data_IF_733402946305
#
_entry.id   IF_733402946305
#
_cell.length_a   1.000
_cell.length_b   1.000
_cell.length_c   1.000
_cell.angle_alpha   90.00
_cell.angle_beta   90.00
_cell.angle_gamma   90.00
#
_symmetry.space_group_name_H-M   'P 1'
#
loop_
_entity.id
_entity.type
_entity.pdbx_description
1 polymer ?
#
# COMPACT_ATOMS: atom_id res chain seq x y z
N UNK A 1 16.30 -17.69 -10.80
CA UNK A 1 15.86 -16.54 -10.77
C UNK A 1 15.63 -16.10 -12.45
N UNK A 2 14.81 -15.62 -13.24
CA UNK A 2 15.17 -14.45 -14.29
C UNK A 2 14.36 -13.02 -13.98
N UNK A 3 15.48 -12.19 -14.70
CA UNK A 3 14.70 -10.90 -14.95
C UNK A 3 14.81 -10.41 -16.66
N UNK A 4 13.47 -10.04 -16.95
CA UNK A 4 13.69 -9.68 -18.55
C UNK A 4 12.69 -8.81 -18.20
N UNK A 5 12.52 -8.23 -19.53
CA UNK A 5 11.73 -6.98 -19.72
C UNK A 5 10.41 -7.39 -20.96
N UNK A 6 9.88 -6.58 -21.07
CA UNK A 6 8.21 -6.98 -21.75
C UNK A 6 7.29 -6.12 -22.18
N UNK A 7 6.04 -6.47 -22.60
CA UNK A 7 5.36 -5.64 -21.87
C UNK A 7 3.86 -5.94 -21.01
N UNK A 8 2.98 -5.45 -20.23
CA UNK A 8 1.83 -5.73 -19.30
C UNK A 8 0.85 -4.45 -19.47
N UNK A 9 -0.23 -4.94 -20.29
CA UNK A 9 -1.52 -4.29 -20.31
C UNK A 9 -0.55 -2.78 -21.35
N UNK A 10 -0.29 -3.01 -22.36
CA UNK A 10 0.01 -2.05 -23.21
C UNK A 10 1.72 -1.33 -22.51
N UNK A 11 1.96 -2.04 -21.26
CA UNK A 11 3.04 -0.68 -20.32
C UNK A 11 4.59 -1.29 -20.77
N UNK A 12 5.25 -0.93 -20.70
CA UNK A 12 6.81 -1.47 -20.76
C UNK A 12 6.87 -1.78 -19.50
N UNK A 13 7.31 -3.31 -18.91
CA UNK A 13 7.33 -3.47 -18.00
C UNK A 13 8.81 -4.56 -17.68
N UNK A 14 8.91 -5.17 -16.03
CA UNK A 14 9.97 -5.40 -15.97
C UNK A 14 9.79 -6.77 -14.73
N UNK A 15 10.14 -7.59 -15.71
CA UNK A 15 9.55 -9.15 -14.67
C UNK A 15 10.87 -9.29 -13.68
N UNK A 16 10.28 -10.08 -12.62
CA UNK A 16 11.13 -11.17 -12.17
C UNK A 16 10.46 -11.64 -11.72
N UNK A 17 10.96 -13.33 -11.97
CA UNK A 17 10.25 -14.45 -11.48
C UNK A 17 11.25 -15.76 -11.23
N UNK A 18 11.30 -16.73 -10.52
CA UNK A 18 11.60 -17.84 -9.84
C UNK A 18 10.72 -18.78 -10.30
N UNK A 19 11.15 -20.41 -9.68
CA UNK A 19 9.93 -21.43 -9.52
C UNK A 19 8.88 -21.08 -8.28
N UNK A 20 8.14 -19.85 -7.34
CA UNK A 20 7.61 -19.58 -6.61
C UNK A 20 6.97 -18.52 -6.90
N UNK A 21 7.02 -17.17 -6.95
CA UNK A 21 7.20 -15.86 -7.06
C UNK A 21 7.15 -15.72 -8.93
N UNK A 22 5.89 -14.83 -9.34
CA UNK A 22 6.42 -13.74 -10.68
C UNK A 22 5.88 -12.28 -10.33
N UNK A 23 6.71 -11.68 -10.09
CA UNK A 23 5.97 -10.32 -10.46
C UNK A 23 6.65 -9.28 -11.66
N UNK A 24 5.64 -8.65 -11.65
CA UNK A 24 5.49 -7.61 -12.88
C UNK A 24 5.63 -6.58 -12.04
N UNK A 25 6.81 -5.03 -12.32
CA UNK A 25 6.75 -3.55 -12.27
C UNK A 25 6.33 -3.24 -13.62
N UNK A 26 5.73 -1.93 -13.63
CA UNK A 26 5.20 -0.72 -14.59
C UNK A 26 6.02 0.39 -14.29
N UNK A 27 7.46 0.42 -14.57
CA UNK A 27 7.88 2.03 -14.05
C UNK A 27 7.13 3.05 -14.62
N UNK A 28 6.36 3.20 -15.65
CA UNK A 28 5.98 4.88 -16.56
C UNK A 28 4.65 5.20 -15.35
N UNK A 29 3.94 3.68 -14.54
CA UNK A 29 3.27 4.47 -13.67
C UNK A 29 3.52 4.49 -12.51
N UNK A 30 4.68 5.25 -11.80
CA UNK A 30 4.65 5.12 -10.28
C UNK A 30 5.82 3.92 -10.43
N UNK A 31 6.31 3.49 -11.20
CA UNK A 31 6.91 2.11 -10.66
C UNK A 31 6.29 1.20 -9.92
N UNK A 32 4.85 0.87 -10.52
CA UNK A 32 4.14 -0.04 -9.81
C UNK A 32 4.21 -0.96 -9.91
N UNK A 33 3.96 -2.06 -8.83
CA UNK A 33 3.91 -3.59 -8.89
C UNK A 33 3.00 -3.99 -8.94
N UNK A 34 2.44 -4.44 -10.42
CA UNK A 34 0.93 -4.48 -11.23
C UNK A 34 0.71 -6.18 -10.73
N UNK A 35 1.26 -6.70 -10.65
CA UNK A 35 1.13 -7.79 -10.72
C UNK A 35 1.98 -9.14 -9.48
N UNK A 36 1.27 -10.09 -8.75
CA UNK A 36 2.46 -10.62 -7.89
C UNK A 36 1.39 -12.26 -7.83
N UNK A 37 2.71 -12.83 -8.54
CA UNK A 37 1.37 -14.39 -8.81
C UNK A 37 2.39 -15.18 -7.87
N UNK A 38 1.89 -16.46 -7.12
CA UNK A 38 2.25 -17.38 -6.69
C UNK A 38 1.99 -18.56 -7.38
N UNK A 39 3.11 -18.74 -8.00
CA UNK A 39 3.17 -19.98 -8.99
C UNK A 39 2.74 -21.49 -9.16
N UNK A 40 2.81 -21.75 -7.57
CA UNK A 40 2.68 -23.39 -7.05
C UNK A 40 0.89 -23.24 -7.35
N UNK A 41 0.64 -22.53 -6.44
CA UNK A 41 -0.97 -22.08 -7.17
C UNK A 41 -1.39 -21.48 -8.04
N UNK A 42 -0.77 -20.99 -8.74
CA UNK A 42 -1.25 -19.71 -10.33
C UNK A 42 -2.25 -18.77 -9.52
N UNK A 43 -2.08 -18.52 -8.13
CA UNK A 43 -2.91 -17.62 -7.60
C UNK A 43 -2.39 -16.34 -7.56
N UNK A 44 -2.97 -15.25 -7.92
CA UNK A 44 -2.64 -13.51 -7.84
C UNK A 44 -2.61 -13.11 -6.48
N UNK A 45 -1.78 -12.49 -5.51
CA UNK A 45 -1.73 -11.90 -4.74
C UNK A 45 -2.06 -10.68 -4.65
N UNK A 46 -2.00 -9.98 -5.59
CA UNK A 46 -2.89 -8.30 -5.67
C UNK A 46 -3.95 -8.69 -6.32
N UNK A 47 -4.65 -7.12 -6.18
CA UNK A 47 -5.91 -7.15 -6.32
C UNK A 47 -6.03 -6.63 -7.86
N UNK A 48 -6.42 -6.81 -8.63
CA UNK A 48 -6.21 -6.81 -10.14
C UNK A 48 -7.59 -5.26 -10.46
N UNK A 49 -7.31 -4.61 -11.42
CA UNK A 49 -8.27 -3.58 -11.87
C UNK A 49 -9.43 -4.32 -12.81
N UNK A 50 -10.55 -3.64 -12.76
CA UNK A 50 -11.62 -4.40 -13.93
C UNK A 50 -11.09 -3.52 -15.02
N UNK A 51 -10.35 -2.65 -15.45
CA UNK A 51 -9.69 -1.77 -16.00
C UNK A 51 -8.46 -1.79 -16.42
N UNK A 52 -8.75 -1.76 -17.74
CA UNK A 52 -6.98 -1.77 -18.00
C UNK A 52 -6.34 -0.74 -17.42
N UNK A 53 -5.06 -0.54 -17.37
CA UNK A 53 -3.99 0.93 -16.68
C UNK A 53 -4.26 1.76 -17.90
N UNK A 54 -4.00 3.19 -17.11
CA UNK A 54 -3.98 4.54 -18.14
C UNK A 54 -3.26 4.91 -17.13
N UNK A 55 -2.42 6.21 -18.19
CA UNK A 55 -0.95 6.31 -17.65
C UNK A 55 -1.69 7.89 -16.80
N UNK A 56 -0.86 8.13 -15.54
CA UNK A 56 -1.82 8.66 -14.23
C UNK A 56 -1.03 10.54 -15.28
N UNK A 57 -1.94 11.15 -14.81
CA UNK A 57 -1.99 12.53 -14.32
C UNK A 57 -1.23 13.08 -13.42
N UNK A 58 0.14 13.84 -13.46
CA UNK A 58 0.34 14.92 -12.21
C UNK A 58 -0.30 15.42 -11.80
N UNK A 59 -0.83 15.04 -9.97
CA UNK A 59 -1.78 15.74 -9.59
C UNK A 59 -3.16 15.44 -9.43
N UNK A 60 -3.66 14.62 -10.51
CA UNK A 60 -4.93 14.19 -10.60
C UNK A 60 -5.16 13.49 -9.15
N UNK A 61 -6.71 13.28 -8.84
CA UNK A 61 -7.06 12.57 -7.94
C UNK A 61 -6.61 10.52 -8.37
N UNK A 62 -6.29 9.60 -6.98
CA UNK A 62 -6.07 8.65 -7.22
C UNK A 62 -7.01 7.66 -7.42
N UNK A 63 -8.01 8.28 -7.08
CA UNK A 63 -9.04 7.41 -7.55
C UNK A 63 -9.85 7.35 -8.58
N UNK A 64 -9.43 8.36 -9.78
CA UNK A 64 -9.64 8.48 -10.87
C UNK A 64 -9.01 6.80 -11.74
N UNK A 65 -8.19 6.32 -11.39
CA UNK A 65 -7.15 5.42 -11.63
C UNK A 65 -7.43 3.73 -11.20
N UNK A 66 -6.77 3.02 -11.61
CA UNK A 66 -6.62 1.59 -11.28
C UNK A 66 -7.32 1.39 -9.94
N UNK A 67 -6.61 1.72 -9.11
CA UNK A 67 -6.42 1.56 -7.39
C UNK A 67 -6.17 0.51 -6.92
N UNK A 68 -5.10 -0.18 -7.60
CA UNK A 68 -4.97 -1.71 -8.07
C UNK A 68 -2.67 -1.75 -7.66
N UNK A 69 -3.06 -3.20 -7.63
CA UNK A 69 -1.62 -3.50 -7.26
C UNK A 69 -0.81 -3.12 -6.18
N UNK A 70 0.84 -2.66 -6.10
CA UNK A 70 1.25 -1.93 -4.77
C UNK A 70 1.71 -0.06 -5.12
N UNK A 71 1.42 0.93 -4.80
CA UNK A 71 1.79 2.23 -4.89
C UNK A 71 2.66 2.45 -3.96
N UNK A 72 3.31 3.27 -4.09
CA UNK A 72 4.37 4.06 -3.03
C UNK A 72 3.85 5.65 -2.90
N UNK A 73 3.38 5.50 -1.21
CA UNK A 73 2.91 6.81 -0.80
C UNK A 73 4.02 7.75 -0.19
N UNK A 74 4.27 8.84 -1.19
CA UNK A 74 5.36 9.42 -0.31
C UNK A 74 5.42 11.09 -1.24
N UNK A 75 5.37 12.27 -0.48
CA UNK A 75 5.51 12.56 0.68
C UNK A 75 4.27 12.56 1.84
N UNK A 76 3.34 12.23 1.37
CA UNK A 76 1.90 12.17 2.12
C UNK A 76 1.30 11.31 1.25
N UNK A 77 -0.44 10.63 2.45
CA UNK A 77 -1.14 10.29 1.70
C UNK A 77 -2.18 11.43 1.54
N UNK A 78 -3.11 11.92 2.25
CA UNK A 78 -4.23 12.67 2.05
C UNK A 78 -3.48 14.21 1.72
N UNK A 79 -4.29 14.67 0.82
CA UNK A 79 -3.98 16.29 0.12
C UNK A 79 -3.86 17.28 1.73
N UNK A 80 -2.67 17.65 1.40
CA UNK A 80 -2.55 19.20 2.59
C UNK A 80 -1.79 19.63 2.13
N UNK A 81 -1.39 21.38 2.81
CA UNK A 81 -0.60 22.17 2.53
C UNK A 81 0.69 21.67 3.48
N UNK A 82 2.10 21.56 2.84
CA UNK A 82 3.20 21.60 2.90
C UNK A 82 3.47 22.65 4.43
N UNK A 83 3.55 22.06 5.55
CA UNK A 83 3.79 23.33 6.99
C UNK A 83 5.29 23.58 7.25
N UNK A 84 5.77 23.68 6.13
CA UNK A 84 7.22 24.33 6.80
C UNK A 84 7.98 24.82 5.25
N UNK A 85 8.06 26.08 5.55
CA UNK A 85 9.37 27.48 4.86
C UNK A 85 9.61 27.16 4.11
N UNK A 86 9.15 26.54 2.81
CA UNK A 86 9.13 26.93 1.76
C UNK A 86 8.61 28.13 1.21
N UNK A 87 9.20 28.90 0.76
CA UNK A 87 8.35 30.56 0.53
C UNK A 87 7.62 30.63 -0.45
N UNK A 88 6.78 29.72 -1.34
CA UNK A 88 5.67 29.42 -1.80
C UNK A 88 4.86 28.02 -0.90
N UNK A 89 3.25 28.56 -0.55
CA UNK A 89 2.82 27.27 -0.07
C UNK A 89 2.78 26.05 -1.00
N UNK A 90 3.42 25.14 -1.25
CA UNK A 90 3.38 23.74 -1.79
C UNK A 90 1.95 22.85 -1.48
N UNK A 91 1.22 22.46 -1.73
CA UNK A 91 -0.03 21.76 -1.70
C UNK A 91 0.15 20.15 -1.84
N UNK A 92 0.85 19.44 -1.45
CA UNK A 92 0.90 17.89 -1.89
C UNK A 92 -0.12 17.42 -2.23
N UNK A 93 -0.15 16.30 -3.18
CA UNK A 93 -1.17 15.63 -4.19
C UNK A 93 -1.58 14.69 -3.35
N UNK A 94 -2.53 14.81 -3.79
CA UNK A 94 -3.39 13.20 -3.53
C UNK A 94 -2.43 11.75 -3.43
N UNK A 95 -2.55 10.96 -2.65
CA UNK A 95 -1.56 9.78 -2.20
C UNK A 95 -0.09 10.20 -2.46
N UNK A 96 0.49 11.25 -2.67
CA UNK A 96 1.66 11.75 -3.10
C UNK A 96 1.64 11.92 -3.96
N UNK A 97 2.98 12.21 -4.65
CA UNK A 97 3.54 12.40 -5.80
C UNK A 97 4.01 11.17 -7.01
N UNK A 98 4.48 10.01 -6.05
CA UNK A 98 5.19 8.88 -6.71
C UNK A 98 4.45 7.98 -7.06
N UNK A 99 3.19 7.51 -7.06
CA UNK A 99 2.38 7.01 -8.13
C UNK A 99 1.98 7.24 -9.80
N UNK A 100 2.05 8.91 -10.05
CA UNK A 100 1.80 9.66 -10.69
C UNK A 100 2.67 9.96 -11.69
N UNK A 101 4.54 9.67 -11.47
CA UNK A 101 4.81 9.91 -12.23
C UNK A 101 5.86 9.12 -12.49
N UNK A 102 6.49 8.59 -13.98
CA UNK A 102 7.38 7.80 -14.37
C UNK A 102 8.57 7.65 -13.82
N UNK A 103 9.07 6.66 -13.29
CA UNK A 103 10.35 6.48 -12.63
C UNK A 103 11.53 5.40 -13.54
N UNK A 104 12.43 5.94 -13.18
CA UNK A 104 13.64 4.94 -14.53
C UNK A 104 14.13 4.02 -13.11
N UNK A 105 14.43 2.52 -14.13
CA UNK A 105 14.60 1.75 -13.79
C UNK A 105 15.94 1.14 -14.44
N UNK A 106 16.11 -0.48 -13.66
CA UNK A 106 17.62 -0.76 -13.85
C UNK A 106 17.50 -2.05 -13.52
N UNK A 107 18.41 -2.62 -13.72
CA UNK A 107 18.38 -4.57 -13.62
C UNK A 107 19.89 -4.24 -13.01
N UNK A 108 20.32 -4.98 -11.99
CA UNK A 108 21.77 -5.18 -11.34
C UNK A 108 21.50 -6.75 -10.88
N UNK A 109 22.60 -7.04 -11.59
CA UNK A 109 22.39 -8.67 -11.27
C UNK A 109 21.24 -9.21 -10.77
N UNK A 110 21.30 -9.86 -9.66
CA UNK A 110 19.76 -9.99 -9.53
C UNK A 110 18.15 -9.43 -8.77
N UNK A 111 18.79 -7.92 -9.11
CA UNK A 111 18.10 -7.11 -8.34
C UNK A 111 16.97 -5.88 -9.50
N UNK A 112 16.20 -5.50 -9.17
CA UNK A 112 15.44 -4.46 -10.00
C UNK A 112 15.59 -3.31 -9.24
N UNK A 113 16.21 -1.95 -9.65
CA UNK A 113 16.50 -0.62 -9.35
C UNK A 113 15.34 0.49 -9.61
N UNK A 114 14.70 0.44 -8.98
CA UNK A 114 13.66 1.66 -9.81
C UNK A 114 13.84 3.02 -8.42
N UNK A 115 13.89 4.19 -9.52
CA UNK A 115 13.96 5.49 -9.02
C UNK A 115 13.30 6.58 -9.75
N UNK A 116 12.80 7.53 -8.96
CA UNK A 116 12.73 8.83 -9.07
C UNK A 116 13.41 10.04 -8.21
N UNK A 117 13.09 11.29 -8.75
CA UNK A 117 13.01 12.65 -7.68
C UNK A 117 11.75 13.40 -7.69
N UNK A 118 11.51 13.87 -6.42
CA UNK A 118 10.57 14.41 -5.91
C UNK A 118 9.73 15.34 -7.14
N UNK A 119 8.92 15.99 -7.07
CA UNK A 119 8.56 17.72 -8.30
C UNK A 119 8.58 18.39 -7.17
N UNK A 120 7.63 18.36 -6.88
CA UNK A 120 7.44 19.21 -5.18
C UNK A 120 8.35 20.03 -4.12
N UNK A 121 8.96 18.79 -3.41
CA UNK A 121 10.22 18.77 -3.14
C UNK A 121 11.25 18.15 -3.45
N UNK A 122 12.58 19.09 -2.72
CA UNK A 122 13.84 18.38 -3.44
C UNK A 122 14.16 16.88 -2.46
N UNK A 123 13.87 16.06 -2.82
CA UNK A 123 14.31 14.39 -2.90
C UNK A 123 14.60 13.39 -3.73
N UNK A 124 14.75 12.25 -3.70
CA UNK A 124 15.11 10.76 -4.52
C UNK A 124 14.69 9.91 -3.56
N UNK A 125 13.88 9.33 -4.48
CA UNK A 125 13.43 8.08 -4.27
C UNK A 125 13.63 6.54 -4.30
N UNK A 126 14.06 5.70 -4.07
CA UNK A 126 15.04 4.85 -4.57
C UNK A 126 14.36 3.30 -4.05
N UNK A 127 13.90 2.11 -4.66
CA UNK A 127 13.30 1.31 -4.69
C UNK A 127 14.02 -0.37 -4.94
N UNK A 128 15.04 -0.90 -4.17
CA UNK A 128 15.35 -2.26 -4.94
C UNK A 128 14.48 -3.37 -4.41
N UNK A 129 14.34 -4.66 -5.43
CA UNK A 129 13.75 -5.43 -5.36
C UNK A 129 14.49 -6.55 -5.43
N UNK A 130 14.25 -7.81 -5.00
CA UNK A 130 14.90 -8.76 -4.69
C UNK A 130 14.13 -10.15 -4.60
N UNK A 131 13.82 -11.20 -4.98
CA UNK A 131 12.59 -12.56 -5.05
C UNK A 131 14.19 -13.42 -4.68
N UNK A 132 13.75 -13.80 -3.47
CA UNK A 132 14.92 -15.21 -3.38
C UNK A 132 13.42 -16.28 -2.56
N UNK A 133 13.62 -17.71 -3.29
CA UNK A 133 12.41 -18.50 -3.09
C UNK A 133 11.04 -17.75 -2.91
N UNK A 134 9.74 -17.70 -2.17
CA UNK A 134 8.79 -17.48 -1.80
C UNK A 134 8.67 -16.06 -1.12
N UNK A 135 9.65 -15.45 -1.12
CA UNK A 135 10.31 -14.16 -0.20
C UNK A 135 10.42 -13.03 -1.41
N UNK A 136 9.64 -11.88 -0.88
CA UNK A 136 10.20 -10.49 -1.61
C UNK A 136 10.53 -9.49 -0.86
N UNK A 137 11.61 -9.20 -1.08
CA UNK A 137 12.12 -8.14 -0.48
C UNK A 137 12.83 -6.63 -1.28
N UNK A 138 12.14 -5.51 -0.81
CA UNK A 138 11.64 -4.11 -0.92
C UNK A 138 12.30 -3.39 -0.08
N UNK A 139 13.92 -2.64 -0.73
CA UNK A 139 13.97 -2.02 0.48
C UNK A 139 14.46 -0.68 -0.24
N UNK A 140 14.36 0.24 0.48
CA UNK A 140 13.70 1.81 0.15
C UNK A 140 14.95 2.68 0.75
N UNK A 141 15.54 3.80 -0.06
CA UNK A 141 16.14 5.16 0.23
C UNK A 141 15.55 6.11 -0.16
N UNK A 142 15.36 6.95 0.58
CA UNK A 142 14.69 8.44 0.40
C UNK A 142 15.96 9.30 0.80
N UNK A 143 16.46 9.89 -0.38
CA UNK A 143 17.67 11.00 -0.05
C UNK A 143 17.05 12.46 -0.03
N UNK A 144 17.05 13.15 1.10
CA UNK A 144 17.00 14.84 0.82
C UNK A 144 18.09 15.27 -0.05
N UNK A 145 17.66 16.07 -0.81
CA UNK A 145 18.69 17.01 -1.72
C UNK A 145 18.39 18.26 -1.67
N UNK A 146 17.53 18.81 -0.95
CA UNK A 146 17.61 20.17 -0.47
C UNK A 146 18.42 20.52 0.65
N UNK A 147 18.56 21.53 0.87
CA UNK A 147 19.89 22.21 1.84
C UNK A 147 19.11 22.28 3.44
N UNK A 148 17.42 22.18 3.27
CA UNK A 148 16.59 22.25 4.31
C UNK A 148 15.95 20.89 5.12
N UNK A 149 15.63 20.32 6.17
CA UNK A 149 14.88 19.63 6.12
C UNK A 149 13.40 19.33 5.68
N UNK A 150 13.71 17.95 5.37
CA UNK A 150 12.30 17.74 4.40
C UNK A 150 11.20 16.85 5.71
N UNK A 151 9.57 16.81 6.04
CA UNK A 151 9.34 16.23 6.34
C UNK A 151 8.24 15.70 5.59
N UNK A 152 7.79 14.40 5.82
CA UNK A 152 7.22 13.24 4.65
C UNK A 152 6.49 11.97 5.54
N UNK A 153 5.97 11.37 4.75
CA UNK A 153 4.61 10.08 5.46
C UNK A 153 5.19 8.80 4.09
N UNK A 154 6.22 8.31 4.71
CA UNK A 154 5.79 6.91 3.31
C UNK A 154 5.06 5.65 3.94
N UNK A 155 4.31 5.41 2.88
CA UNK A 155 3.33 4.32 2.84
C UNK A 155 3.58 3.23 1.80
N UNK A 156 3.43 2.41 2.53
CA UNK A 156 3.14 0.92 1.49
C UNK A 156 1.59 0.83 1.30
N UNK A 157 1.62 1.35 -0.05
CA UNK A 157 -0.32 1.12 -0.37
C UNK A 157 -0.57 -0.21 -1.46
N UNK A 158 -0.79 -1.57 -0.52
CA UNK A 158 0.04 -2.48 -1.44
C UNK A 158 -1.98 -3.39 -1.41
N UNK A 159 -2.51 -3.60 -2.50
CA UNK A 159 -4.02 -3.77 -2.48
C UNK A 159 -3.82 -5.04 -2.53
N UNK A 160 -4.35 -6.20 -2.12
CA UNK A 160 -4.60 -7.81 -1.85
C UNK A 160 -5.45 -7.94 -2.09
N UNK A 161 -5.59 -9.29 -3.01
CA UNK A 161 -6.84 -10.00 -3.26
C UNK A 161 -7.42 -10.70 -1.73
N UNK A 162 -8.64 -10.50 -2.15
CA UNK A 162 -9.46 -11.35 -0.99
C UNK A 162 -10.51 -11.99 -1.04
N UNK A 163 -11.00 -12.87 0.37
CA UNK A 163 -12.16 -13.50 0.30
C UNK A 163 -12.73 -13.59 1.00
N UNK A 164 -14.03 -14.11 1.41
CA UNK A 164 -14.84 -14.23 2.53
C UNK A 164 -13.80 -14.92 3.87
N UNK A 165 -13.11 -15.92 3.03
CA UNK A 165 -12.51 -16.13 4.32
C UNK A 165 -11.07 -15.62 4.86
N UNK A 166 -10.53 -15.09 4.33
CA UNK A 166 -9.31 -14.05 4.61
C UNK A 166 -9.53 -13.45 5.99
N UNK A 167 -8.26 -13.96 7.04
CA UNK A 167 -7.96 -13.71 8.22
C UNK A 167 -7.20 -12.57 7.92
N UNK A 168 -6.69 -11.50 9.28
CA UNK A 168 -6.24 -10.69 8.73
C UNK A 168 -5.33 -10.53 10.34
N UNK A 169 -4.43 -10.34 10.85
CA UNK A 169 -3.65 -11.03 11.82
C UNK A 169 -2.39 -9.51 12.50
N UNK A 170 -2.38 -9.10 13.11
CA UNK A 170 -1.88 -7.96 13.64
C UNK A 170 -1.61 -8.20 15.68
N UNK A 171 -0.47 -7.49 15.29
CA UNK A 171 0.42 -7.83 16.49
C UNK A 171 -0.38 -6.74 17.64
N UNK A 172 -1.88 -6.50 17.93
CA UNK A 172 -1.97 -5.44 18.36
C UNK A 172 -3.35 -6.08 19.45
N UNK A 173 -3.74 -5.77 20.37
CA UNK A 173 -5.22 -5.42 20.54
C UNK A 173 -6.15 -4.68 20.53
N UNK A 174 -5.78 -3.79 19.79
CA UNK A 174 -6.33 -2.36 19.58
C UNK A 174 -6.31 -1.16 18.82
N UNK A 175 -7.20 -0.82 17.99
CA UNK A 175 -7.33 -0.21 16.85
C UNK A 175 -8.11 1.47 17.05
N UNK A 176 -7.65 1.97 15.86
CA UNK A 176 -8.23 3.12 15.97
C UNK A 176 -8.31 3.56 14.11
N UNK A 177 -9.88 3.96 14.07
CA UNK A 177 -10.53 4.94 12.86
C UNK A 177 -10.14 5.71 12.11
N UNK A 178 -9.72 6.01 10.72
CA UNK A 178 -9.09 6.91 10.60
C UNK A 178 -10.33 7.57 10.50
N UNK A 179 -11.60 7.50 9.59
CA UNK A 179 -12.42 8.18 8.99
C UNK A 179 -13.84 7.67 9.73
N UNK A 180 -14.85 8.54 9.96
CA UNK A 180 -16.48 8.68 10.44
C UNK A 180 -16.53 7.32 9.40
N UNK A 181 -17.32 6.15 10.30
CA UNK A 181 -17.56 4.89 9.98
C UNK A 181 -18.92 4.99 9.64
N UNK A 182 -19.93 4.18 9.52
CA UNK A 182 -21.38 3.61 9.31
C UNK A 182 -21.15 2.64 10.33
N UNK A 183 -20.37 1.86 10.60
CA UNK A 183 -19.98 0.70 11.47
C UNK A 183 -19.35 1.41 13.04
N UNK A 184 -18.15 1.68 12.49
CA UNK A 184 -16.99 1.77 13.51
C UNK A 184 -17.52 3.32 14.25
N UNK A 185 -18.27 4.83 14.11
CA UNK A 185 -18.73 5.12 14.34
C UNK A 185 -16.96 6.50 13.66
N UNK A 186 -17.54 7.63 14.70
CA UNK A 186 -16.70 8.69 14.36
C UNK A 186 -15.00 8.40 14.12
N UNK A 187 -14.48 9.35 13.21
CA UNK A 187 -12.99 8.97 13.26
C UNK A 187 -12.49 9.09 14.45
N UNK A 188 -10.90 8.49 14.44
CA UNK A 188 -10.36 8.77 16.12
C UNK A 188 -10.85 7.84 17.27
N UNK A 189 -12.33 6.90 17.29
CA UNK A 189 -12.84 5.95 17.99
C UNK A 189 -11.65 4.95 18.45
N UNK A 190 -11.08 4.43 19.60
CA UNK A 190 -10.92 3.51 20.20
C UNK A 190 -11.49 2.46 19.76
N UNK A 191 -10.83 1.23 19.30
CA UNK A 191 -11.72 -0.22 19.26
C UNK A 191 -10.72 -1.62 19.63
N UNK A 192 -11.57 -2.76 20.12
CA UNK A 192 -10.83 -3.62 20.74
C UNK A 192 -10.71 -4.39 19.50
N UNK A 193 -9.29 -5.39 19.50
CA UNK A 193 -9.06 -5.77 17.94
C UNK A 193 -8.99 -7.42 19.05
N UNK A 194 -9.49 -8.90 18.06
CA UNK A 194 -10.53 -8.78 17.07
C UNK A 194 -11.49 -8.35 16.99
N UNK A 195 -12.28 -8.15 17.87
CA UNK A 195 -13.50 -7.84 17.57
C UNK A 195 -13.87 -6.40 18.49
N UNK A 196 -14.62 -5.69 18.12
CA UNK A 196 -15.44 -4.58 18.77
C UNK A 196 -16.88 -5.09 18.36
N UNK A 197 -17.11 -3.82 19.16
CA UNK A 197 -18.75 -3.19 19.06
C UNK A 197 -19.22 -2.13 17.94
N UNK A 198 -20.26 -2.72 16.80
CA UNK A 198 -20.69 -1.83 15.82
C UNK A 198 -21.43 -0.48 16.32
N UNK A 199 -22.02 0.10 16.02
CA UNK A 199 -22.79 1.36 16.29
C UNK A 199 -24.55 0.87 16.83
N UNK A 200 -24.41 -0.33 16.74
CA UNK A 200 -26.27 -0.94 16.95
C UNK A 200 -25.43 -2.11 18.63
N UNK A 201 -23.74 -1.69 18.88
CA UNK A 201 -23.74 -2.45 20.66
C UNK A 201 -23.86 -4.46 19.88
N UNK A 202 -23.76 -4.76 18.51
CA UNK A 202 -23.47 -5.74 18.15
C UNK A 202 -21.76 -5.79 17.89
N UNK A 203 -21.83 -7.66 18.08
CA UNK A 203 -20.17 -8.06 17.92
C UNK A 203 -19.33 -7.62 16.40
N UNK A 204 -18.40 -7.13 15.60
CA UNK A 204 -17.94 -6.69 14.42
C UNK A 204 -16.70 -7.34 14.82
N UNK A 205 -16.36 -8.27 13.77
CA UNK A 205 -14.67 -8.44 13.57
C UNK A 205 -14.34 -7.52 12.33
N UNK A 206 -12.82 -7.23 12.92
CA UNK A 206 -11.81 -6.19 12.17
C UNK A 206 -11.06 -7.04 12.04
N UNK A 207 -11.01 -8.11 12.24
CA UNK A 207 -9.66 -9.58 11.56
C UNK A 207 -10.67 -9.76 10.33
N UNK A 208 -11.63 -9.94 9.79
CA UNK A 208 -12.32 -10.90 8.85
C UNK A 208 -13.31 -10.05 7.83
N UNK A 209 -12.69 -10.56 6.44
CA UNK A 209 -13.46 -9.86 5.06
C UNK A 209 -14.84 -10.30 4.98
N UNK A 210 -15.45 -9.95 5.02
CA UNK A 210 -16.91 -9.48 4.88
C UNK A 210 -17.52 -9.71 3.13
N UNK A 211 -18.54 -10.35 2.60
CA UNK A 211 -19.10 -10.05 1.86
C UNK A 211 -19.14 -8.89 1.23
N UNK A 212 -18.92 -8.80 -0.75
CA UNK A 212 -18.92 -7.71 -1.08
C UNK A 212 -20.27 -7.00 -1.29
N UNK A 213 -20.97 -7.66 -1.71
CA UNK A 213 -22.51 -6.83 -0.76
C UNK A 213 -22.65 -6.35 0.07
N UNK A 214 -21.91 -6.30 1.12
CA UNK A 214 -22.12 -5.48 2.45
C UNK A 214 -21.68 -3.95 1.71
N UNK A 215 -21.67 -4.00 1.19
CA UNK A 215 -20.95 -1.94 0.01
C UNK A 215 -20.55 -1.45 1.58
N UNK A 216 -19.81 -1.78 2.53
CA UNK A 216 -18.74 -0.82 3.07
C UNK A 216 -17.42 -1.33 2.84
N UNK A 217 -16.88 0.06 3.26
CA UNK A 217 -15.26 0.01 3.64
C UNK A 217 -14.74 0.69 4.79
N UNK A 218 -13.87 0.42 5.21
CA UNK A 218 -13.30 0.49 6.58
C UNK A 218 -12.01 0.54 7.02
N UNK A 219 -11.12 1.92 7.23
CA UNK A 219 -9.67 1.82 7.45
C UNK A 219 -9.56 2.22 8.53
N UNK A 220 -8.80 1.37 9.30
CA UNK A 220 -7.82 1.75 10.48
C UNK A 220 -6.63 1.51 10.92
N UNK A 221 -6.05 2.14 11.82
CA UNK A 221 -4.61 1.69 12.16
C UNK A 221 -4.22 1.17 14.09
N UNK A 222 -3.47 0.55 13.83
CA UNK A 222 -3.01 -0.22 15.26
C UNK A 222 -2.86 1.06 16.34
N UNK A 223 -3.39 1.23 17.20
CA UNK A 223 -2.79 2.05 17.74
C UNK A 223 -1.75 1.88 18.64
N UNK A 224 -1.15 3.69 18.16
CA UNK A 224 0.21 3.86 18.42
C UNK A 224 1.26 2.87 17.46
N UNK A 225 2.58 2.86 18.60
CA UNK A 225 3.49 2.76 17.42
C UNK A 225 3.51 1.35 17.82
N UNK A 226 4.48 0.32 16.84
CA UNK A 226 4.05 -1.19 16.72
C UNK A 226 5.45 -1.33 17.70
N UNK A 227 5.16 -2.51 18.06
CA UNK A 227 5.92 -3.09 19.15
C UNK A 227 7.12 -3.97 18.04
N UNK A 228 6.00 -4.65 17.20
CA UNK A 228 6.72 -5.96 16.43
C UNK A 228 6.49 -5.18 14.77
N UNK A 229 7.46 -5.21 14.23
CA UNK A 229 6.94 -4.75 12.75
C UNK A 229 6.63 -5.87 11.67
N UNK A 230 5.52 -6.33 12.44
CA UNK A 230 4.98 -7.85 11.46
C UNK A 230 3.44 -7.68 11.47
N UNK A 231 3.22 -8.24 10.37
CA UNK A 231 2.03 -8.42 10.03
C UNK A 231 1.07 -9.56 9.07
N UNK A 232 0.13 -10.16 9.17
CA UNK A 232 0.06 -11.31 7.87
C UNK A 232 -1.68 -11.08 8.03
N UNK A 233 -1.94 -11.78 6.32
CA UNK A 233 -3.46 -12.84 6.27
C UNK A 233 -3.69 -14.01 5.45
N UNK A 234 -4.62 -14.31 5.59
CA UNK A 234 -4.63 -15.75 4.90
C UNK A 234 -5.36 -14.97 3.43
N UNK A 235 -4.95 -15.79 2.68
CA UNK A 235 -5.81 -15.64 1.12
C UNK A 235 -5.68 -16.96 0.10
N UNK A 236 -6.53 -16.70 -0.51
CA UNK A 236 -6.91 -18.24 -1.18
C UNK A 236 -7.54 -19.33 -0.31
N UNK A 237 -8.95 -18.85 -0.08
CA UNK A 237 -9.72 -19.82 0.88
C UNK A 237 -8.87 -20.07 1.68
N UNK A 238 -7.66 -19.39 2.44
CA UNK A 238 -7.29 -19.71 3.61
C UNK A 238 -5.68 -21.12 2.97
N UNK A 239 -6.21 -21.29 1.85
CA UNK A 239 -4.79 -21.99 1.65
C UNK A 239 -3.04 -21.33 1.33
N UNK A 240 -3.37 -19.99 1.51
CA UNK A 240 -1.72 -19.23 1.70
C UNK A 240 -1.66 -18.40 2.98
N UNK A 241 -0.55 -18.17 3.27
CA UNK A 241 -0.04 -17.76 4.22
C UNK A 241 0.40 -15.98 3.70
N UNK A 242 0.40 -14.82 3.41
CA UNK A 242 0.78 -13.88 3.50
C UNK A 242 1.43 -12.95 4.30
N UNK A 243 2.54 -12.86 5.02
CA UNK A 243 3.44 -12.22 5.48
C UNK A 243 4.42 -10.87 5.37
N UNK A 244 4.33 -9.98 6.34
CA UNK A 244 4.60 -8.89 6.06
C UNK A 244 5.52 -8.83 7.29
N UNK A 245 7.04 -8.42 7.08
CA UNK A 245 8.06 -8.33 8.39
C UNK A 245 8.46 -7.09 7.79
N UNK A 246 8.75 -5.90 8.83
CA UNK A 246 9.37 -4.70 8.50
C UNK A 246 10.52 -4.29 9.86
N UNK A 247 10.85 -3.21 9.67
CA UNK A 247 11.64 -2.45 10.86
C UNK A 247 10.86 -2.08 11.56
N UNK A 248 9.82 -1.92 12.62
CA UNK A 248 9.56 -0.98 13.67
C UNK A 248 10.31 0.40 13.85
N UNK A 249 11.33 0.41 14.14
CA UNK A 249 12.02 1.25 14.45
C UNK A 249 12.31 2.36 13.32
N UNK A 250 12.08 2.23 12.41
CA UNK A 250 11.88 3.00 11.26
C UNK A 250 10.43 2.97 10.31
N UNK A 251 9.49 2.09 10.80
CA UNK A 251 8.62 1.98 10.19
C UNK A 251 7.26 1.92 11.12
N UNK A 252 7.24 2.62 11.91
CA UNK A 252 6.85 2.47 13.38
C UNK A 252 4.46 1.90 13.84
N UNK A 253 4.20 2.66 12.41
CA UNK A 253 2.76 2.48 12.10
C UNK A 253 2.68 1.38 11.14
N UNK A 254 1.15 1.01 11.37
CA UNK A 254 0.64 0.08 10.40
C UNK A 254 -1.24 0.44 10.08
N UNK A 255 -1.52 0.74 9.16
CA UNK A 255 -2.90 0.96 9.05
C UNK A 255 -3.23 -0.13 8.19
N UNK A 256 -4.42 -0.08 8.17
CA UNK A 256 -5.48 -1.89 7.56
C UNK A 256 -6.61 -1.14 6.86
N UNK A 257 -6.17 -1.34 5.52
CA UNK A 257 -8.13 -1.02 4.56
C UNK A 257 -8.56 -2.24 4.45
N UNK A 258 -10.19 -2.64 4.66
CA UNK A 258 -10.96 -3.63 4.16
C UNK A 258 -11.91 -2.87 3.14
N UNK A 259 -11.86 -3.28 1.86
CA UNK A 259 -12.99 -2.89 1.20
C UNK A 259 -14.14 -3.94 0.67
N UNK A 260 -15.27 -3.95 1.13
CA UNK A 260 -16.48 -5.24 0.89
C UNK A 260 -17.42 -4.70 -0.15
N UNK A 261 -17.13 -3.88 -1.00
CA UNK A 261 -17.77 -3.17 -2.24
C UNK A 261 -18.15 -1.87 -1.50
N UNK A 262 -17.94 -0.98 -0.71
CA UNK A 262 -18.27 0.18 -0.41
C UNK A 262 -17.32 1.39 -0.90
N UNK A 263 -16.44 1.58 -1.61
CA UNK A 263 -15.21 2.04 -2.38
C UNK A 263 -15.16 1.82 -4.03
N UNK A 264 -15.62 2.00 -5.00
CA UNK A 264 -15.34 2.20 -6.29
C UNK A 264 -16.36 0.33 -6.33
N UNK A 265 -17.08 0.03 -5.77
CA UNK A 265 -17.71 -1.29 -5.93
C UNK A 265 -16.66 -2.54 -5.87
N UNK A 266 -14.85 -2.24 -5.28
CA UNK A 266 -14.02 -2.92 -5.52
C UNK A 266 -14.27 -4.25 -4.03
N UNK A 267 -13.09 -5.02 -4.32
CA UNK A 267 -13.15 -6.00 -3.60
C UNK A 267 -11.88 -6.14 -3.09
N UNK A 268 -11.13 -5.78 -2.07
CA UNK A 268 -9.89 -6.25 -1.64
C UNK A 268 -9.49 -5.53 -0.26
N UNK A 269 -8.12 -5.79 0.00
CA UNK A 269 -8.01 -5.41 1.51
C UNK A 269 -6.15 -4.76 1.47
N UNK A 270 -5.88 -4.31 2.62
CA UNK A 270 -4.21 -4.00 2.77
C UNK A 270 -3.62 -3.71 3.80
N UNK A 271 -2.61 -4.28 4.25
CA UNK A 271 -2.07 -3.67 5.19
C UNK A 271 -0.58 -2.90 4.75
N UNK A 272 -1.00 -1.75 5.44
CA UNK A 272 -0.23 -0.43 4.65
C UNK A 272 0.70 -0.11 6.34
N UNK A 273 1.93 -1.02 5.99
CA UNK A 273 3.13 0.18 6.93
C UNK A 273 3.54 1.11 6.51
N UNK A 274 3.66 2.15 7.75
CA UNK A 274 3.70 3.60 7.20
C UNK A 274 5.08 4.10 8.07
N UNK A 275 5.90 5.27 7.69
CA UNK A 275 6.57 5.98 8.95
C UNK A 275 5.65 7.03 9.74
N UNK A 276 4.55 7.35 8.76
CA UNK A 276 3.24 8.31 9.81
C UNK A 276 2.25 7.66 10.30
N UNK A 277 1.83 8.37 11.63
CA UNK A 277 0.33 7.98 12.06
C UNK A 277 -1.13 8.62 11.33
N UNK A 278 -1.52 7.89 10.58
CA UNK A 278 -2.46 8.29 9.82
C UNK A 278 -2.32 8.90 8.78
N UNK A 279 -3.27 9.40 7.59
CA UNK A 279 -2.54 9.84 6.11
C UNK A 279 -2.62 11.32 6.42
N UNK A 280 -2.50 12.28 7.11
CA UNK A 280 -1.66 13.44 7.16
C UNK A 280 -0.92 13.61 7.86
N UNK A 281 0.32 14.62 7.06
CA UNK A 281 1.58 15.14 7.67
C UNK A 281 0.98 15.64 8.86
N UNK A 282 0.17 17.00 9.05
CA UNK A 282 -0.40 18.10 9.47
C UNK A 282 -0.66 17.25 11.12
#
# INVERSE_FOLDING_TARGET
MRIFQGSYQEFDSIFIENNHIKMTIIPEIGGKIASIIYKPQAFEILFQPSEPYRMPIYGDSFEKYDTSGIDEMFPNIDISDYPYGISNMVTLKDHGELWSVPWGASIDRSRIITQVAGTELEYSFKRIVEVKNNQIFLDYVVTNNSKKSILGIWAFHGLLACDEMTQIFLPTDKVINVHDSSVLGKAETLHSFPVTKDLQARDYRLDRIGSPLLKKAEKYYVCGKLKTGQASLTLNKNQLLCKMNFNEKKIPYLGVWINEGGYKNQYNCALEPSTGYYDSIM
#
